data_IF_175790895112
#
_entry.id   IF_175790895112
#
_cell.length_a   1.000
_cell.length_b   1.000
_cell.length_c   1.000
_cell.angle_alpha   90.00
_cell.angle_beta   90.00
_cell.angle_gamma   90.00
#
_symmetry.space_group_name_H-M   'P 1'
#
loop_
_entity.id
_entity.type
_entity.pdbx_description
1 polymer ?
#
# COMPACT_ATOMS: atom_id res chain seq x y z
N UNK A 1 -8.53 -1.81 8.08
CA UNK A 1 -7.32 -2.06 7.27
C UNK A 1 -7.06 -1.45 6.04
N UNK A 2 -5.70 -1.19 5.12
CA UNK A 2 -5.77 -0.96 4.30
C UNK A 2 -5.13 -1.87 3.40
N UNK A 3 -5.15 -2.59 2.36
CA UNK A 3 -4.15 -3.61 1.48
C UNK A 3 -4.06 -2.35 0.32
N UNK A 4 -2.84 -2.98 0.26
CA UNK A 4 -2.17 -2.31 -1.45
C UNK A 4 -1.11 -2.86 -1.87
N UNK A 5 -1.70 -2.97 -3.12
CA UNK A 5 -0.95 -3.62 -4.29
C UNK A 5 -0.18 -3.28 -5.04
N UNK A 6 1.30 -3.14 -4.92
CA UNK A 6 2.35 -2.77 -6.38
C UNK A 6 2.22 -3.21 -7.33
N UNK A 7 1.19 -3.14 -8.58
CA UNK A 7 1.59 -3.64 -9.58
C UNK A 7 2.66 -3.65 -10.42
N UNK A 8 3.15 -2.73 -10.75
CA UNK A 8 4.01 -2.09 -11.36
C UNK A 8 5.14 -0.73 -10.69
N UNK A 9 6.27 -1.11 -10.84
CA UNK A 9 7.13 -0.46 -10.79
C UNK A 9 7.74 -0.79 -9.36
N UNK A 10 8.43 0.38 -9.02
CA UNK A 10 8.56 0.52 -7.30
C UNK A 10 8.66 1.57 -6.37
N UNK A 11 8.09 1.55 -5.44
CA UNK A 11 7.99 2.70 -4.46
C UNK A 11 8.16 2.15 -3.02
N UNK A 12 7.23 3.21 -2.11
CA UNK A 12 7.83 3.10 -0.73
C UNK A 12 6.27 3.14 -0.21
N UNK A 13 5.88 2.48 0.86
CA UNK A 13 4.77 2.72 1.46
C UNK A 13 5.07 2.98 3.10
N UNK A 14 4.54 3.62 3.58
CA UNK A 14 5.15 4.21 5.09
C UNK A 14 6.60 3.25 5.17
N UNK A 15 7.56 3.66 4.35
CA UNK A 15 8.87 3.80 4.64
C UNK A 15 9.45 2.32 4.32
N UNK A 16 8.45 1.49 4.03
CA UNK A 16 8.62 0.10 3.66
C UNK A 16 8.64 -0.48 2.23
N UNK A 17 9.95 -0.56 1.07
CA UNK A 17 10.02 -1.07 0.05
C UNK A 17 9.05 -2.03 -0.79
N UNK A 18 8.48 -1.54 -1.51
CA UNK A 18 7.34 -2.34 -2.55
C UNK A 18 7.80 -3.04 -4.13
N UNK A 19 8.40 -3.72 -4.22
CA UNK A 19 8.40 -3.98 -5.78
C UNK A 19 6.83 -4.51 -6.88
N UNK A 20 7.64 -5.03 -7.77
CA UNK A 20 6.25 -5.17 -8.45
C UNK A 20 5.69 -6.69 -8.08
N UNK A 21 4.61 -6.99 -7.51
CA UNK A 21 3.88 -7.94 -7.27
C UNK A 21 3.34 -8.22 -5.45
N UNK A 22 4.50 -6.76 -5.13
CA UNK A 22 4.41 -7.04 -3.23
C UNK A 22 2.70 -6.24 -3.12
N UNK A 23 2.84 -6.78 -1.57
CA UNK A 23 1.50 -6.31 -1.34
C UNK A 23 1.97 -5.61 0.23
N UNK A 24 1.38 -4.92 0.83
CA UNK A 24 1.39 -4.17 2.08
C UNK A 24 -0.13 -4.34 2.94
N UNK A 25 -0.22 -4.64 4.30
CA UNK A 25 -1.50 -4.24 4.64
C UNK A 25 -1.10 -3.19 5.86
N UNK A 26 -2.02 -2.29 5.60
CA UNK A 26 -1.55 -1.13 6.55
C UNK A 26 -2.54 -0.81 7.80
N UNK A 27 -2.24 -0.94 9.07
CA UNK A 27 -3.34 -1.08 9.86
C UNK A 27 -2.60 -0.39 11.08
N UNK A 28 -3.83 0.40 12.34
CA UNK A 28 -3.65 1.01 13.44
C UNK A 28 -2.99 2.28 12.99
N UNK A 29 -3.13 3.22 11.65
CA UNK A 29 -2.53 4.29 11.12
C UNK A 29 -3.65 5.18 10.34
N UNK A 30 -3.48 6.67 10.72
CA UNK A 30 -4.51 7.59 10.23
C UNK A 30 -4.08 7.87 8.68
N UNK A 31 -2.66 7.99 8.46
CA UNK A 31 -1.93 8.21 7.02
C UNK A 31 -1.02 7.30 6.60
N UNK A 32 -1.40 7.63 5.10
CA UNK A 32 -0.61 6.46 4.52
C UNK A 32 -0.13 6.73 3.41
N UNK A 33 1.74 7.14 3.39
CA UNK A 33 2.29 7.64 2.39
C UNK A 33 2.66 6.81 1.50
N UNK A 34 2.72 7.31 0.37
CA UNK A 34 3.02 6.55 -0.35
C UNK A 34 3.79 6.99 -1.67
N UNK A 35 4.97 6.85 -1.74
CA UNK A 35 6.32 7.39 -2.71
C UNK A 35 6.48 6.69 -3.86
N UNK A 36 6.37 6.81 -5.20
CA UNK A 36 6.39 5.93 -6.10
C UNK A 36 7.97 6.42 -6.34
N UNK A 37 8.91 5.12 -6.57
CA UNK A 37 10.49 5.52 -7.16
C UNK A 37 10.83 5.56 -8.58
N UNK A 38 9.75 4.37 -9.46
CA UNK A 38 9.60 4.79 -10.74
C UNK A 38 8.27 4.84 -10.80
N UNK A 39 7.88 4.77 -12.34
CA UNK A 39 6.18 4.86 -12.50
C UNK A 39 5.57 3.22 -12.29
N UNK A 40 4.26 4.04 -11.58
CA UNK A 40 4.05 2.61 -11.20
C UNK A 40 2.46 2.32 -11.13
N UNK A 41 1.62 1.50 -10.62
CA UNK A 41 0.60 1.12 -10.96
C UNK A 41 0.63 0.44 -9.50
N UNK A 42 -0.95 0.69 -8.59
CA UNK A 42 -1.22 0.60 -7.46
C UNK A 42 -2.42 -0.02 -7.57
N UNK A 43 -3.06 -1.00 -6.77
CA UNK A 43 -4.42 -0.92 -6.33
C UNK A 43 -4.48 -1.05 -4.71
N UNK A 44 -5.27 0.07 -4.39
CA UNK A 44 -5.66 -0.16 -2.69
C UNK A 44 -6.66 -0.16 -2.63
N UNK A 45 -7.29 -0.78 -1.46
CA UNK A 45 -8.44 -1.49 -1.18
C UNK A 45 -8.64 -0.90 0.68
N UNK A 46 -9.45 0.41 0.82
CA UNK A 46 -9.62 0.21 2.10
C UNK A 46 -11.04 0.09 2.58
N UNK A 47 -10.96 -1.31 3.64
CA UNK A 47 -11.79 -2.12 4.39
C UNK A 47 -12.35 -1.83 5.73
N UNK A 48 -13.38 -1.41 5.68
CA UNK A 48 -14.22 -1.21 7.05
C UNK A 48 -13.78 -2.29 8.18
N UNK A 49 -13.15 -1.90 9.22
CA UNK A 49 -13.41 -2.46 10.60
C UNK A 49 -14.66 -3.02 10.16
N UNK A 50 -14.17 -4.74 10.74
CA UNK A 50 -15.93 -5.31 11.12
C UNK A 50 -16.17 -5.27 12.55
N UNK A 51 -16.81 -4.79 12.69
CA UNK A 51 -17.76 -4.28 13.89
C UNK A 51 -18.30 -5.53 14.54
N UNK A 52 -18.32 -6.75 14.24
CA UNK A 52 -19.12 -7.85 14.37
C UNK A 52 -19.16 -8.22 16.13
#
# INVERSE_FOLDING_TARGET
PIYLIQIEGEGMVNGNELDAGDAAEITATREVSVRAKTPSHYIMFDMAADEA
#
